data_IF_305663720599
#
_entry.id   IF_305663720599
#
_cell.length_a   1.000
_cell.length_b   1.000
_cell.length_c   1.000
_cell.angle_alpha   90.00
_cell.angle_beta   90.00
_cell.angle_gamma   90.00
#
_symmetry.space_group_name_H-M   'P 1'
#
loop_
_entity.id
_entity.type
_entity.pdbx_description
1 polymer ?
#
# COMPACT_ATOMS: atom_id res chain seq x y z
N UNK A 1 -8.03 4.91 -13.55
CA UNK A 1 -8.47 5.76 -14.47
C UNK A 1 -8.24 7.41 -14.22
N UNK A 2 -7.89 8.18 -14.70
CA UNK A 2 -7.42 9.58 -14.17
C UNK A 2 -8.93 10.24 -15.28
N UNK A 3 -9.50 11.08 -14.29
CA UNK A 3 -10.82 11.92 -14.97
C UNK A 3 -10.14 13.50 -14.33
N UNK A 4 -10.44 14.38 -15.05
CA UNK A 4 -9.90 16.30 -15.30
C UNK A 4 -11.10 16.56 -15.57
N UNK A 5 -11.08 17.79 -14.30
CA UNK A 5 -12.51 18.82 -14.68
C UNK A 5 -11.09 20.41 -14.61
N UNK A 6 -11.90 21.43 -15.00
CA UNK A 6 -11.20 22.69 -14.86
C UNK A 6 -10.16 23.36 -14.04
N UNK A 7 -10.96 22.70 -12.65
CA UNK A 7 -10.08 22.93 -11.13
C UNK A 7 -9.68 21.44 -10.21
N UNK A 8 -10.52 20.19 -11.19
CA UNK A 8 -10.22 19.24 -10.73
C UNK A 8 -9.46 18.30 -11.44
N UNK A 9 -8.78 17.50 -10.47
CA UNK A 9 -8.03 15.90 -10.96
C UNK A 9 -8.59 14.85 -10.33
N UNK A 10 -9.72 13.98 -10.70
CA UNK A 10 -9.64 13.17 -10.05
C UNK A 10 -8.93 10.96 -10.37
N UNK A 11 -8.48 10.74 -9.57
CA UNK A 11 -7.85 9.33 -9.88
C UNK A 11 -8.65 8.38 -9.35
N UNK A 12 -9.12 7.44 -10.19
CA UNK A 12 -10.15 6.22 -9.62
C UNK A 12 -8.71 5.12 -9.42
N UNK A 13 -8.70 4.47 -8.93
CA UNK A 13 -7.72 3.21 -8.18
C UNK A 13 -8.17 1.98 -7.51
N UNK A 14 -7.59 1.38 -7.32
CA UNK A 14 -8.24 -0.46 -6.45
C UNK A 14 -8.09 0.32 -5.42
N UNK A 15 -9.92 -0.33 -4.83
CA UNK A 15 -10.64 -0.06 -3.25
C UNK A 15 -9.38 -1.17 -2.01
N UNK A 16 -8.95 -0.71 -1.28
CA UNK A 16 -8.62 -1.68 -0.09
C UNK A 16 -9.09 -1.63 0.95
N UNK A 17 -10.39 -2.48 1.22
CA UNK A 17 -11.18 -3.01 1.90
C UNK A 17 -10.68 -2.56 3.27
N UNK A 18 -9.32 -3.32 3.48
CA UNK A 18 -9.36 -3.64 4.92
C UNK A 18 -8.43 -2.38 5.57
N UNK A 19 -7.78 -1.32 5.05
CA UNK A 19 -7.46 0.25 5.38
C UNK A 19 -5.85 -0.20 5.77
N UNK A 20 -5.25 0.60 6.49
CA UNK A 20 -4.01 0.84 6.68
C UNK A 20 -3.26 0.08 7.43
N UNK A 21 -2.14 -0.68 7.26
CA UNK A 21 -1.90 -1.94 7.87
C UNK A 21 -1.19 -1.32 9.56
N UNK A 22 -1.27 0.00 9.48
CA UNK A 22 -0.82 0.85 11.05
C UNK A 22 -1.92 0.55 11.83
N UNK A 23 -2.89 0.45 11.46
CA UNK A 23 -4.08 0.62 12.10
C UNK A 23 -4.67 -1.03 12.55
N UNK A 24 -4.54 -1.83 11.82
CA UNK A 24 -4.29 -3.04 11.90
C UNK A 24 -3.70 -3.66 12.86
N UNK A 25 -2.22 -3.32 13.08
CA UNK A 25 -1.11 -3.79 14.45
C UNK A 25 -1.31 -2.86 15.00
N UNK A 26 -2.10 -1.75 15.46
CA UNK A 26 -2.20 -0.60 16.51
C UNK A 26 -3.93 -1.91 17.29
N UNK A 27 -4.76 -2.16 16.41
CA UNK A 27 -5.84 -2.77 17.05
C UNK A 27 -5.50 -4.31 17.40
N UNK A 28 -4.69 -4.70 16.85
CA UNK A 28 -4.37 -6.20 16.64
C UNK A 28 -2.99 -6.84 17.24
N UNK A 29 -2.41 -6.00 17.68
CA UNK A 29 -0.87 -6.20 18.10
C UNK A 29 -0.13 -6.40 16.98
N UNK A 30 1.34 -7.46 17.57
CA UNK A 30 2.66 -7.52 16.75
C UNK A 30 1.90 -8.82 15.52
N UNK A 31 2.28 -8.02 14.53
CA UNK A 31 2.17 -9.83 13.65
C UNK A 31 3.20 -11.18 13.93
N UNK A 32 3.03 -11.96 13.49
CA UNK A 32 3.95 -13.47 13.82
C UNK A 32 4.83 -12.84 12.56
N UNK A 33 5.89 -13.66 12.90
CA UNK A 33 7.20 -13.97 11.94
C UNK A 33 7.08 -14.23 10.68
N UNK A 34 6.10 -15.17 10.70
CA UNK A 34 5.63 -15.51 9.16
C UNK A 34 4.76 -14.51 8.38
N UNK A 35 3.82 -14.21 9.20
CA UNK A 35 2.83 -13.28 8.21
C UNK A 35 4.05 -11.69 8.22
N UNK A 36 4.46 -11.50 9.31
CA UNK A 36 5.19 -10.20 9.05
C UNK A 36 6.14 -10.18 7.48
N UNK A 37 6.57 -11.68 7.52
CA UNK A 37 8.03 -11.81 6.23
C UNK A 37 7.14 -12.12 5.18
N UNK A 38 5.71 -12.44 5.00
CA UNK A 38 4.68 -12.42 3.87
C UNK A 38 4.43 -11.14 3.51
N UNK A 39 4.08 -10.35 4.22
CA UNK A 39 3.78 -8.77 3.88
C UNK A 39 4.96 -7.98 3.50
N UNK A 40 6.15 -8.20 4.16
CA UNK A 40 7.32 -7.78 3.49
C UNK A 40 7.92 -7.78 2.55
N UNK A 41 7.86 -9.50 2.08
CA UNK A 41 7.95 -10.10 0.42
C UNK A 41 6.78 -9.44 -0.33
N UNK A 42 5.69 -8.68 -0.19
CA UNK A 42 4.79 -8.15 -1.09
C UNK A 42 5.19 -6.50 -0.95
N UNK A 43 5.75 -6.06 -0.11
CA UNK A 43 6.26 -4.67 -0.05
C UNK A 43 7.40 -4.53 -0.82
N UNK A 44 8.95 -5.31 -0.69
CA UNK A 44 10.06 -5.53 -1.41
C UNK A 44 9.65 -6.12 -2.85
N UNK A 45 8.80 -6.93 -3.45
CA UNK A 45 8.42 -6.87 -4.56
C UNK A 45 7.97 -5.91 -5.58
N UNK A 46 6.98 -4.92 -4.63
CA UNK A 46 6.32 -4.03 -5.20
C UNK A 46 7.53 -2.51 -5.05
N UNK A 47 7.85 -2.50 -4.58
CA UNK A 47 9.18 -1.75 -4.30
C UNK A 47 10.24 -1.85 -5.88
N UNK A 48 10.55 -3.17 -5.79
CA UNK A 48 11.40 -3.80 -6.85
C UNK A 48 11.00 -3.43 -8.57
N UNK A 49 9.50 -4.05 -8.22
CA UNK A 49 8.61 -3.20 -9.93
C UNK A 49 9.08 -2.18 -9.55
N UNK A 50 8.46 -0.98 -8.87
CA UNK A 50 9.03 0.53 -9.54
C UNK A 50 10.56 0.95 -9.31
N UNK A 51 11.49 -0.11 -8.67
CA UNK A 51 12.16 0.65 -9.10
C UNK A 51 12.85 0.22 -10.15
N UNK A 52 12.83 -0.95 -10.83
CA UNK A 52 12.70 -1.42 -12.47
C UNK A 52 12.19 -0.23 -13.59
N UNK A 53 11.41 0.59 -13.03
CA UNK A 53 10.85 1.56 -13.78
C UNK A 53 11.19 2.61 -13.44
N UNK A 54 12.31 3.18 -12.64
CA UNK A 54 12.87 4.20 -12.19
C UNK A 54 11.64 5.31 -11.30
N UNK A 55 10.71 4.55 -11.25
CA UNK A 55 9.82 5.16 -9.89
C UNK A 55 10.40 5.02 -8.54
N UNK A 56 10.70 5.93 -7.15
CA UNK A 56 11.09 6.01 -6.61
C UNK A 56 9.77 6.39 -5.62
N UNK A 57 9.33 5.63 -4.73
CA UNK A 57 8.03 5.83 -3.58
C UNK A 57 8.26 6.79 -3.26
N UNK A 58 9.77 6.85 -2.17
CA UNK A 58 9.80 8.34 -1.58
C UNK A 58 9.18 8.42 -0.27
N UNK A 59 8.00 8.43 0.05
CA UNK A 59 7.33 8.24 1.56
C UNK A 59 6.97 6.69 1.68
N UNK A 60 7.88 6.09 2.06
CA UNK A 60 7.45 4.16 2.20
C UNK A 60 7.55 4.55 4.05
N UNK A 61 6.04 4.07 3.94
CA UNK A 61 5.85 3.83 5.79
C UNK A 61 4.04 3.25 5.62
N UNK A 62 4.30 3.18 7.17
CA UNK A 62 3.38 2.40 7.39
C UNK A 62 1.36 2.42 7.37
N UNK A 63 1.35 3.85 6.80
CA UNK A 63 -0.04 4.45 6.59
C UNK A 63 -0.11 4.47 5.28
N UNK A 64 0.98 4.79 4.33
CA UNK A 64 0.87 4.17 2.98
C UNK A 64 0.63 2.98 2.27
N UNK A 65 0.78 1.90 3.42
CA UNK A 65 0.60 0.21 3.07
C UNK A 65 -0.76 -0.09 3.55
N UNK A 66 -1.67 -0.36 2.61
CA UNK A 66 -3.08 -0.58 2.53
C UNK A 66 -3.53 -2.31 2.82
N UNK A 67 -4.63 -2.60 2.48
CA UNK A 67 -4.42 -4.20 3.46
C UNK A 67 -5.79 -3.83 2.23
N UNK A 68 -5.84 -5.23 1.46
CA UNK A 68 -6.95 -5.59 0.05
C UNK A 68 -7.39 -6.73 1.12
N UNK A 69 -8.87 -6.93 0.01
CA UNK A 69 -9.74 -7.59 0.99
C UNK A 69 -9.17 -9.30 1.29
N UNK A 70 -8.17 -9.73 0.90
CA UNK A 70 -7.26 -10.81 1.29
C UNK A 70 -6.42 -10.84 2.24
N UNK A 71 -6.22 -9.58 2.67
CA UNK A 71 -5.05 -9.04 3.77
C UNK A 71 -3.80 -9.12 2.89
N UNK A 72 -3.64 -8.86 1.63
CA UNK A 72 -2.66 -8.67 1.07
C UNK A 72 -1.90 -7.05 0.96
N UNK A 73 -0.94 -6.77 1.02
CA UNK A 73 -0.20 -5.18 1.05
C UNK A 73 -0.15 -4.79 -0.72
N UNK A 74 -1.35 -3.56 -0.42
CA UNK A 74 -1.02 -2.48 -1.53
C UNK A 74 -0.44 -1.55 -1.30
N UNK A 75 0.53 -0.67 -1.60
CA UNK A 75 1.12 0.35 -1.44
C UNK A 75 0.56 1.73 -2.25
N UNK A 76 0.37 2.51 -1.18
CA UNK A 76 -0.41 4.02 -1.59
C UNK A 76 0.23 4.98 -1.99
N UNK A 77 0.09 5.83 -2.84
CA UNK A 77 0.88 7.04 -3.13
C UNK A 77 -0.24 8.30 -2.74
N UNK A 78 0.60 9.20 -1.73
CA UNK A 78 -0.07 10.23 -1.63
C UNK A 78 -0.03 11.37 -2.48
#
# INVERSE_FOLDING_TARGET
>A
QVMETKSMLYLVTEFAKNGEIFDYLASHGRLSEAEARRKFWQILSAVEYCHGRKIVHRDLKAENLLLDNNMNIKIAGN
#
